data_IF_629403972516
#
_entry.id   IF_629403972516
#
_cell.length_a   1.000
_cell.length_b   1.000
_cell.length_c   1.000
_cell.angle_alpha   90.00
_cell.angle_beta   90.00
_cell.angle_gamma   90.00
#
_symmetry.space_group_name_H-M   'P 1'
#
loop_
_entity.id
_entity.type
_entity.pdbx_description
1 polymer ?
#
# COMPACT_ATOMS: atom_id res chain seq x y z
N UNK A 1 -35.14 -2.79 26.82
CA UNK A 1 -34.72 -3.79 25.88
C UNK A 1 -33.43 -3.22 25.51
N UNK A 2 -32.52 -4.61 26.07
CA UNK A 2 -31.15 -4.28 25.59
C UNK A 2 -30.51 -4.03 24.27
N UNK A 3 -29.65 -3.32 24.01
CA UNK A 3 -29.22 -2.98 23.58
C UNK A 3 -27.56 -3.68 23.44
N UNK A 4 -27.77 -4.96 22.82
CA UNK A 4 -26.91 -6.10 22.81
C UNK A 4 -25.60 -5.57 22.08
N UNK A 5 -24.58 -5.37 22.97
CA UNK A 5 -23.35 -5.51 22.79
C UNK A 5 -22.77 -5.46 21.15
N UNK A 6 -21.67 -4.22 20.66
CA UNK A 6 -20.81 -4.60 19.26
C UNK A 6 -20.22 -5.37 19.45
N UNK A 7 -20.04 -6.26 18.53
CA UNK A 7 -18.69 -7.31 18.74
C UNK A 7 -17.29 -6.42 19.00
N UNK A 8 -17.23 -7.07 20.25
CA UNK A 8 -15.58 -7.37 20.88
C UNK A 8 -14.46 -6.35 20.12
N UNK A 9 -13.62 -5.04 20.69
CA UNK A 9 -12.69 -4.96 19.92
C UNK A 9 -11.99 -6.08 19.90
N UNK A 10 -11.82 -6.16 17.97
CA UNK A 10 -10.73 -7.13 18.07
C UNK A 10 -9.26 -6.45 18.23
N UNK A 11 -8.49 -6.90 19.23
CA UNK A 11 -7.10 -6.05 19.61
C UNK A 11 -6.46 -6.39 18.22
N UNK A 12 -5.66 -5.11 17.70
CA UNK A 12 -4.74 -5.43 16.22
C UNK A 12 -4.18 -6.87 17.01
N UNK A 13 -3.67 -7.30 15.49
CA UNK A 13 -2.49 -8.27 16.05
C UNK A 13 -0.95 -7.89 16.43
N UNK A 14 -0.16 -8.12 17.45
CA UNK A 14 0.73 -7.78 17.17
C UNK A 14 1.87 -7.38 16.72
N UNK A 15 1.95 -5.83 15.87
CA UNK A 15 2.58 -5.94 14.88
C UNK A 15 4.25 -4.89 15.25
N UNK A 16 4.75 -5.48 14.28
CA UNK A 16 6.62 -4.80 14.58
C UNK A 16 6.07 -3.14 13.36
N UNK A 17 5.20 -2.43 13.89
CA UNK A 17 4.97 -1.60 12.98
C UNK A 17 4.11 -0.21 14.44
N UNK A 18 3.51 0.87 13.45
CA UNK A 18 2.96 1.50 14.15
C UNK A 18 1.06 1.29 13.59
N UNK A 19 0.12 1.10 14.46
CA UNK A 19 -1.48 0.45 14.29
C UNK A 19 -1.66 2.41 14.48
N UNK A 20 -2.31 2.81 13.35
CA UNK A 20 -3.17 4.76 13.97
C UNK A 20 -4.63 4.64 13.72
N UNK A 21 -4.77 4.94 15.36
CA UNK A 21 -6.18 4.69 15.75
C UNK A 21 -6.79 6.19 16.19
N UNK A 22 -7.04 7.53 15.58
CA UNK A 22 -8.29 6.68 14.49
C UNK A 22 -7.34 7.22 13.04
N UNK A 23 -8.08 6.37 11.89
CA UNK A 23 -7.17 6.33 10.79
C UNK A 23 -6.67 7.53 9.86
N UNK A 24 -5.75 8.17 9.49
CA UNK A 24 -5.74 9.31 8.97
C UNK A 24 -6.39 9.34 7.23
N UNK A 25 -6.76 10.61 6.67
CA UNK A 25 -7.66 10.49 5.80
C UNK A 25 -6.04 10.92 4.89
N UNK A 26 -6.31 10.16 3.54
CA UNK A 26 -5.41 10.24 2.23
C UNK A 26 -5.71 11.62 1.49
N UNK A 27 -5.29 12.43 1.46
CA UNK A 27 -5.67 13.93 0.77
C UNK A 27 -5.46 13.40 -0.92
N UNK A 28 -6.11 14.65 -1.71
CA UNK A 28 -6.71 14.42 -3.26
C UNK A 28 -4.87 14.58 -3.59
N UNK A 29 -4.91 13.62 -4.81
CA UNK A 29 -3.77 14.06 -5.43
C UNK A 29 -3.71 13.24 -6.90
N UNK A 30 -2.96 13.68 -7.85
CA UNK A 30 -2.75 13.42 -9.14
C UNK A 30 -1.02 13.15 -9.37
N UNK A 31 -1.19 11.86 -9.49
CA UNK A 31 0.46 11.31 -10.26
C UNK A 31 -0.05 10.78 -11.52
N UNK A 32 1.47 10.51 -12.28
CA UNK A 32 1.51 9.43 -13.56
C UNK A 32 1.78 8.13 -13.55
N UNK A 33 1.04 7.21 -13.67
CA UNK A 33 1.58 5.58 -13.55
C UNK A 33 2.84 5.31 -14.67
N UNK A 34 3.22 3.85 -14.45
CA UNK A 34 4.00 3.37 -15.35
C UNK A 34 4.04 3.26 -17.16
N UNK A 35 2.55 3.42 -17.06
CA UNK A 35 1.80 3.76 -18.61
C UNK A 35 1.97 5.08 -19.24
N UNK A 36 2.05 5.98 -18.22
CA UNK A 36 1.61 7.77 -18.47
C UNK A 36 0.13 7.90 -18.29
N UNK A 37 -0.87 7.14 -17.61
CA UNK A 37 -1.90 7.46 -17.43
C UNK A 37 -1.83 8.35 -16.03
N UNK A 38 -3.27 9.02 -15.91
CA UNK A 38 -3.49 9.70 -14.80
C UNK A 38 -3.63 8.43 -13.85
N UNK A 39 -2.86 8.88 -12.84
CA UNK A 39 -3.25 8.12 -10.92
C UNK A 39 -3.92 9.16 -10.08
N UNK A 40 -5.02 8.98 -9.58
CA UNK A 40 -5.54 9.33 -8.65
C UNK A 40 -6.17 8.71 -7.50
N UNK A 41 -5.86 9.04 -6.40
CA UNK A 41 -7.08 7.96 -4.90
C UNK A 41 -8.20 7.23 -5.34
N UNK A 42 -8.80 7.84 -5.98
CA UNK A 42 -10.32 6.67 -7.27
C UNK A 42 -9.99 5.42 -7.34
N UNK A 43 -8.30 5.23 -8.09
CA UNK A 43 -7.68 3.79 -8.77
C UNK A 43 -7.46 2.81 -7.34
N UNK A 44 -7.78 3.07 -6.23
CA UNK A 44 -7.20 1.98 -4.87
C UNK A 44 -8.36 2.63 -4.02
N UNK A 45 -9.62 3.03 -4.21
CA UNK A 45 -10.77 3.02 -3.47
C UNK A 45 -11.51 1.54 -2.96
N UNK A 46 -12.07 1.06 -1.95
CA UNK A 46 -12.05 -0.32 -1.70
C UNK A 46 -11.30 -1.49 -1.79
N UNK A 47 -10.13 -1.41 -2.17
CA UNK A 47 -9.07 -2.32 -1.73
C UNK A 47 -7.97 -1.87 -0.70
N UNK A 48 -7.70 -3.57 -0.36
CA UNK A 48 -6.43 -3.24 0.68
C UNK A 48 -5.37 -2.21 -0.37
N UNK A 49 -4.24 -1.22 0.13
CA UNK A 49 -3.00 -0.93 -0.54
C UNK A 49 -1.75 -1.23 0.36
N UNK A 50 -1.32 -2.09 -0.21
CA UNK A 50 0.31 -1.93 0.43
C UNK A 50 1.15 -0.39 -0.44
N UNK A 51 1.71 -0.08 0.33
CA UNK A 51 2.04 1.24 -0.08
C UNK A 51 3.65 1.69 0.08
N UNK A 52 4.47 1.72 -0.29
CA UNK A 52 6.23 2.20 -0.33
C UNK A 52 6.63 3.34 -1.10
N UNK A 53 7.07 4.36 -0.41
CA UNK A 53 7.65 5.37 -1.03
C UNK A 53 9.13 5.18 -1.09
N UNK A 54 9.71 5.54 -2.40
CA UNK A 54 11.12 5.03 -2.59
C UNK A 54 11.94 5.82 -4.18
N UNK A 55 12.61 5.43 -4.20
CA UNK A 55 13.49 5.62 -5.82
C UNK A 55 14.01 4.78 -6.29
N UNK A 56 14.44 4.16 -7.57
CA UNK A 56 14.80 2.75 -8.47
C UNK A 56 16.11 3.12 -7.88
N UNK A 57 16.89 4.22 -8.14
CA UNK A 57 18.26 4.18 -7.91
C UNK A 57 18.99 3.96 -6.52
N UNK A 58 18.16 3.74 -5.33
CA UNK A 58 18.32 3.59 -4.43
C UNK A 58 19.42 2.38 -3.54
N UNK A 59 21.07 2.09 -3.53
CA UNK A 59 21.66 1.37 -3.64
C UNK A 59 21.66 0.66 -2.78
N UNK A 60 20.25 0.61 -1.56
CA UNK A 60 20.69 -0.68 -0.50
C UNK A 60 19.07 -1.17 -0.36
N UNK A 61 18.39 -0.21 0.25
CA UNK A 61 17.16 -0.28 1.15
C UNK A 61 16.05 -0.20 0.78
N UNK A 62 16.09 0.37 -0.57
CA UNK A 62 14.38 -0.25 -1.80
C UNK A 62 14.65 -1.16 -1.97
N UNK A 63 15.32 -2.12 -2.97
CA UNK A 63 15.39 -3.04 -3.55
C UNK A 63 15.20 -4.50 -2.62
N UNK A 64 15.79 -3.94 -1.67
CA UNK A 64 15.21 -5.29 -0.58
C UNK A 64 13.78 -4.91 0.11
N UNK A 65 13.49 -3.99 0.08
CA UNK A 65 11.55 -3.68 0.17
C UNK A 65 11.09 -4.02 -0.52
N UNK A 66 11.34 -4.03 -1.83
CA UNK A 66 10.41 -4.47 -2.75
C UNK A 66 10.56 -5.82 -2.97
N UNK A 67 11.41 -6.49 -2.64
CA UNK A 67 11.58 -8.06 -2.69
C UNK A 67 10.88 -8.69 -1.57
N UNK A 68 10.45 -7.61 -0.55
CA UNK A 68 9.93 -8.58 0.80
C UNK A 68 8.38 -8.35 0.39
N UNK A 69 7.53 -7.03 -0.32
CA UNK A 69 6.73 -6.57 -0.99
C UNK A 69 6.28 -7.59 -2.03
N UNK A 70 7.12 -8.20 -2.53
CA UNK A 70 7.07 -9.26 -3.62
C UNK A 70 6.48 -10.36 -2.95
N UNK A 71 7.32 -10.95 -2.90
CA UNK A 71 7.00 -11.91 -0.83
C UNK A 71 5.89 -11.98 -0.72
N UNK A 72 5.26 -11.35 0.17
CA UNK A 72 4.37 -11.43 0.89
C UNK A 72 3.45 -11.22 -0.71
N UNK A 73 3.19 -11.00 -1.39
CA UNK A 73 2.02 -10.68 -2.28
C UNK A 73 1.56 -12.10 -3.04
N UNK A 74 3.17 -12.57 -3.31
CA UNK A 74 3.39 -14.46 -3.51
C UNK A 74 1.99 -15.09 -1.91
N UNK A 75 2.60 -15.09 -0.49
CA UNK A 75 1.99 -15.58 0.19
C UNK A 75 0.05 -15.10 -0.03
N UNK A 76 0.32 -14.12 0.10
CA UNK A 76 -1.15 -13.63 -0.33
C UNK A 76 -2.07 -14.46 -1.28
N UNK A 77 -1.35 -14.41 -2.57
CA UNK A 77 -1.93 -15.02 -3.90
C UNK A 77 -2.29 -16.14 -3.59
N UNK A 78 -1.36 -17.22 -2.65
CA UNK A 78 -0.96 -18.55 -2.35
C UNK A 78 -2.35 -18.98 -1.39
N UNK A 79 -2.66 -17.60 -0.55
CA UNK A 79 -3.76 -17.81 0.58
C UNK A 79 -4.88 -17.54 -0.53
N UNK A 80 -5.43 -17.63 -1.75
CA UNK A 80 -6.41 -16.70 -1.60
C UNK A 80 -6.66 -15.31 -1.48
N UNK A 81 -5.78 -14.45 -0.74
CA UNK A 81 -6.65 -13.18 -0.41
C UNK A 81 -5.56 -12.26 -0.79
N UNK A 82 -5.59 -12.41 -2.31
CA UNK A 82 -4.78 -11.09 -3.36
C UNK A 82 -5.89 -10.82 -4.17
N UNK A 83 -7.32 -11.09 -4.21
CA UNK A 83 -8.13 -10.45 -4.90
C UNK A 83 -8.35 -9.03 -5.15
N UNK A 84 -8.23 -8.80 -4.20
CA UNK A 84 -8.86 -7.35 -3.97
C UNK A 84 -7.75 -6.47 -3.20
N UNK A 85 -6.37 -6.77 -3.82
CA UNK A 85 -5.36 -6.12 -3.01
C UNK A 85 -4.52 -5.16 -4.10
N UNK A 86 -4.12 -3.74 -3.40
CA UNK A 86 -3.36 -2.99 -4.37
C UNK A 86 -1.97 -2.78 -4.28
N UNK A 87 -0.85 -2.84 -4.40
CA UNK A 87 0.38 -2.92 -4.67
C UNK A 87 1.21 -1.10 -5.09
N UNK A 88 1.48 -0.37 -4.35
CA UNK A 88 1.66 0.64 -5.31
C UNK A 88 3.61 1.09 -4.32
N UNK A 89 4.42 1.30 -5.77
CA UNK A 89 5.22 2.05 -5.53
C UNK A 89 5.11 3.52 -6.06
N UNK A 90 5.36 4.63 -5.04
CA UNK A 90 5.65 5.55 -5.57
C UNK A 90 7.13 6.47 -5.62
N UNK A 91 7.69 6.81 -6.53
CA UNK A 91 8.86 7.14 -6.87
C UNK A 91 8.90 8.89 -5.43
N UNK A 92 9.60 9.33 -4.94
CA UNK A 92 10.57 10.63 -4.17
C UNK A 92 11.27 11.16 -4.88
N UNK A 93 11.48 10.33 -6.25
CA UNK A 93 13.03 11.17 -7.54
C UNK A 93 12.04 11.02 -8.58
N UNK A 94 11.32 12.38 -9.37
CA UNK A 94 10.38 12.23 -10.10
C UNK A 94 11.50 12.64 -11.35
N UNK A 95 12.94 13.25 -11.02
CA UNK A 95 13.18 13.71 -12.11
C UNK A 95 14.28 12.71 -12.54
N UNK A 96 14.28 11.75 -12.04
CA UNK A 96 14.78 10.14 -12.51
C UNK A 96 14.47 8.93 -12.85
N UNK A 97 13.11 8.78 -12.45
CA UNK A 97 12.32 7.99 -11.80
C UNK A 97 11.02 8.59 -13.14
N UNK A 98 11.15 8.04 -14.28
CA UNK A 98 10.19 8.44 -15.50
C UNK A 98 9.40 7.31 -15.87
N UNK A 99 8.16 7.49 -16.50
CA UNK A 99 7.39 6.33 -17.02
C UNK A 99 8.24 5.47 -17.75
N UNK A 100 9.26 6.19 -18.86
CA UNK A 100 9.74 5.80 -20.04
C UNK A 100 11.32 5.06 -19.82
N UNK A 101 11.37 4.95 -18.34
CA UNK A 101 12.59 4.34 -18.13
C UNK A 101 12.30 3.65 -16.83
#
# INVERSE_FOLDING_TARGET
MNFGLLPDRVDPPAIAGIFLEPPRSVEDFTLIDQTGQPFTKDRWHGKWTFLYFGYTFCPDICPLTLLELSKMQKILAQEHLDQNNAYLFISVDPARDTPER
#
